data_IF_518094382890
#
_entry.id   IF_518094382890
#
_cell.length_a   1.000
_cell.length_b   1.000
_cell.length_c   1.000
_cell.angle_alpha   90.00
_cell.angle_beta   90.00
_cell.angle_gamma   90.00
#
_symmetry.space_group_name_H-M   'P 1'
#
loop_
_entity.id
_entity.type
_entity.pdbx_description
1 polymer ?
#
# COMPACT_ATOMS: atom_id res chain seq x y z
N UNK A 1 -14.65 -0.81 -13.10
CA UNK A 1 -14.24 -1.85 -13.70
C UNK A 1 -13.71 -2.28 -15.27
N UNK A 2 -14.40 -1.46 -16.09
CA UNK A 2 -13.54 -1.86 -17.22
C UNK A 2 -12.43 -1.68 -17.93
N UNK A 3 -11.60 -0.70 -16.87
CA UNK A 3 -10.63 0.10 -17.53
C UNK A 3 -9.13 -0.71 -16.78
N UNK A 4 -9.40 -1.66 -16.19
CA UNK A 4 -8.24 -2.29 -15.83
C UNK A 4 -8.28 -3.76 -16.60
N UNK A 5 -8.90 -4.19 -17.42
CA UNK A 5 -9.04 -5.30 -18.53
C UNK A 5 -8.48 -4.84 -19.95
N UNK A 6 -8.32 -3.41 -20.23
CA UNK A 6 -8.29 -2.21 -21.19
C UNK A 6 -6.99 -1.79 -21.05
N UNK A 7 -6.10 -1.82 -20.10
CA UNK A 7 -4.72 -1.41 -19.64
C UNK A 7 -3.66 -2.78 -19.68
N UNK A 8 -4.35 -3.93 -19.80
CA UNK A 8 -3.74 -5.07 -19.98
C UNK A 8 -3.29 -5.80 -21.58
N UNK A 9 -4.19 -4.87 -22.91
CA UNK A 9 -4.03 -5.50 -24.04
C UNK A 9 -4.61 -6.90 -24.20
N UNK A 10 -5.44 -7.07 -23.34
CA UNK A 10 -6.12 -8.56 -23.98
C UNK A 10 -7.40 -8.30 -24.43
N UNK A 11 -7.49 -9.04 -25.73
CA UNK A 11 -8.98 -9.26 -26.15
C UNK A 11 -9.88 -9.61 -25.15
N UNK A 12 -10.76 -8.74 -25.20
CA UNK A 12 -12.18 -9.55 -24.37
C UNK A 12 -12.91 -10.58 -24.48
N UNK A 13 -12.87 -11.01 -25.88
CA UNK A 13 -13.54 -11.95 -26.58
C UNK A 13 -12.92 -12.99 -26.17
N UNK A 14 -11.86 -13.63 -26.06
CA UNK A 14 -10.39 -14.32 -25.64
C UNK A 14 -10.58 -14.91 -24.47
N UNK A 15 -10.72 -13.91 -23.23
CA UNK A 15 -10.14 -14.10 -21.47
C UNK A 15 -11.39 -14.91 -21.06
N UNK A 16 -10.84 -16.18 -20.41
CA UNK A 16 -11.61 -16.58 -19.64
C UNK A 16 -11.70 -16.11 -18.26
N UNK A 17 -12.21 -15.26 -17.93
CA UNK A 17 -12.15 -14.12 -16.92
C UNK A 17 -13.50 -14.71 -15.47
N UNK A 18 -12.71 -15.05 -14.47
CA UNK A 18 -14.14 -15.22 -13.32
C UNK A 18 -13.62 -13.67 -12.34
N UNK A 19 -14.15 -12.91 -12.39
CA UNK A 19 -13.95 -11.76 -11.26
C UNK A 19 -15.22 -11.96 -10.19
N UNK A 20 -15.14 -11.65 -8.76
CA UNK A 20 -16.27 -11.97 -7.87
C UNK A 20 -15.85 -11.42 -6.50
N UNK A 21 -17.03 -10.72 -5.92
CA UNK A 21 -16.77 -10.49 -4.53
C UNK A 21 -17.79 -11.54 -3.91
N UNK A 22 -17.23 -11.32 -2.48
CA UNK A 22 -18.01 -12.19 -1.51
C UNK A 22 -17.54 -11.41 -0.52
N UNK A 23 -19.09 -12.06 0.76
CA UNK A 23 -20.67 -11.85 0.21
C UNK A 23 -20.64 -10.85 -0.89
N UNK A 24 -21.93 -10.98 -1.53
CA UNK A 24 -22.35 -9.79 -3.04
C UNK A 24 -22.54 -8.51 -2.62
N UNK A 25 -23.16 -8.75 -0.81
CA UNK A 25 -24.11 -7.78 -0.17
C UNK A 25 -23.15 -7.65 1.02
N UNK A 26 -21.87 -7.28 1.14
CA UNK A 26 -21.15 -7.43 2.69
C UNK A 26 -22.11 -6.27 3.47
N UNK A 27 -21.90 -7.17 4.72
CA UNK A 27 -22.66 -6.31 5.91
C UNK A 27 -21.75 -5.23 6.04
N UNK A 28 -22.15 -3.88 6.69
CA UNK A 28 -21.46 -2.70 7.50
C UNK A 28 -22.79 -2.25 8.55
N UNK A 29 -22.37 -2.55 9.48
CA UNK A 29 -23.47 -2.56 10.34
C UNK A 29 -23.81 -0.67 10.98
N UNK A 30 -22.57 -0.54 11.36
CA UNK A 30 -21.93 0.74 11.72
C UNK A 30 -22.25 2.28 10.72
N UNK A 31 -21.97 1.96 9.28
CA UNK A 31 -22.88 2.51 8.09
C UNK A 31 -21.20 3.22 7.82
N UNK A 32 -19.65 3.37 8.16
CA UNK A 32 -18.64 4.20 7.84
C UNK A 32 -18.35 3.32 6.46
N UNK A 33 -18.65 2.54 5.95
CA UNK A 33 -18.09 1.71 4.14
C UNK A 33 -17.67 1.20 4.37
N UNK A 34 -16.44 0.92 5.43
CA UNK A 34 -15.64 -0.34 5.48
C UNK A 34 -17.00 -1.66 5.81
N UNK A 35 -16.69 -2.93 5.05
CA UNK A 35 -17.56 -4.21 5.63
C UNK A 35 -17.02 -4.74 6.74
N UNK A 36 -17.82 -5.59 7.27
CA UNK A 36 -17.69 -6.26 8.19
C UNK A 36 -16.30 -7.64 7.24
N UNK A 37 -16.31 -8.02 6.16
CA UNK A 37 -15.66 -8.32 5.44
C UNK A 37 -16.25 -8.21 4.29
N UNK A 38 -15.10 -7.94 3.05
CA UNK A 38 -15.58 -8.42 1.74
C UNK A 38 -14.22 -8.89 1.03
N UNK A 39 -14.37 -10.13 0.22
CA UNK A 39 -13.04 -10.86 -0.45
C UNK A 39 -13.30 -10.46 -1.93
N UNK A 40 -12.59 -9.43 -2.49
CA UNK A 40 -12.55 -9.42 -3.81
C UNK A 40 -11.70 -10.54 -4.72
N UNK A 41 -12.01 -11.41 -5.53
CA UNK A 41 -11.02 -12.62 -6.34
C UNK A 41 -11.00 -12.56 -7.53
N UNK A 42 -9.92 -12.63 -8.47
CA UNK A 42 -9.42 -12.85 -9.99
C UNK A 42 -9.02 -13.81 -9.94
N UNK A 43 -9.62 -14.22 -11.16
CA UNK A 43 -8.74 -15.50 -11.71
C UNK A 43 -9.33 -15.26 -13.60
N UNK A 44 -8.30 -15.10 -13.95
CA UNK A 44 -8.15 -14.88 -15.54
C UNK A 44 -6.94 -15.20 -16.18
N UNK A 45 -7.88 -15.86 -17.08
CA UNK A 45 -6.72 -16.53 -18.40
C UNK A 45 -6.86 -16.22 -19.98
N UNK A 46 -5.87 -15.94 -20.70
CA UNK A 46 -5.97 -16.00 -21.62
C UNK A 46 -4.48 -16.23 -22.40
N UNK A 47 -4.80 -17.63 -22.98
CA UNK A 47 -3.75 -18.56 -23.43
C UNK A 47 -2.94 -19.14 -22.14
N UNK A 48 -1.49 -18.49 -21.99
CA UNK A 48 -0.20 -18.95 -21.55
C UNK A 48 0.10 -17.18 -20.26
N UNK A 49 -1.24 -16.93 -20.34
CA UNK A 49 -1.29 -15.09 -19.73
C UNK A 49 -1.90 -15.86 -18.42
N UNK A 50 -1.98 -15.05 -17.42
CA UNK A 50 -2.88 -15.32 -16.29
C UNK A 50 -2.71 -14.59 -15.07
N UNK A 51 -3.59 -14.05 -14.81
CA UNK A 51 -4.02 -13.05 -13.65
C UNK A 51 -5.00 -13.71 -12.22
N UNK A 52 -3.97 -13.85 -11.39
CA UNK A 52 -4.75 -14.64 -10.06
C UNK A 52 -4.31 -13.23 -8.61
N UNK A 53 -5.79 -13.81 -7.68
CA UNK A 53 -5.36 -13.25 -6.90
C UNK A 53 -6.81 -12.83 -6.11
N UNK A 54 -6.64 -12.04 -4.86
CA UNK A 54 -7.37 -12.23 -3.83
C UNK A 54 -7.52 -10.69 -2.94
N UNK A 55 -8.05 -9.85 -2.96
CA UNK A 55 -7.93 -8.73 -1.88
C UNK A 55 -9.37 -8.79 -0.70
N UNK A 56 -8.81 -8.79 0.32
CA UNK A 56 -9.97 -8.74 1.52
C UNK A 56 -10.15 -7.48 2.74
N UNK A 57 -10.97 -6.59 2.15
CA UNK A 57 -10.94 -5.91 3.37
C UNK A 57 -12.33 -6.30 4.47
N UNK A 58 -11.62 -6.23 6.13
CA UNK A 58 -12.31 -6.32 6.77
C UNK A 58 -12.31 -5.11 7.98
N UNK A 59 -13.42 -4.96 8.45
CA UNK A 59 -13.66 -3.77 9.64
C UNK A 59 -13.16 -4.63 11.10
N UNK A 60 -12.22 -3.55 11.63
CA UNK A 60 -12.25 -4.29 13.18
C UNK A 60 -13.03 -4.51 13.91
N UNK A 61 -14.18 -4.08 14.07
CA UNK A 61 -15.33 -3.79 15.02
C UNK A 61 -16.62 -3.18 14.24
N UNK A 62 -17.37 -3.87 13.61
CA UNK A 62 -18.40 -3.73 12.52
C UNK A 62 -19.53 -2.82 13.37
N UNK A 63 -19.13 -2.92 14.38
CA UNK A 63 -20.14 -1.90 15.59
C UNK A 63 -19.75 -0.44 15.78
N UNK A 64 -18.72 -0.23 15.56
CA UNK A 64 -17.96 1.22 15.69
C UNK A 64 -16.85 1.63 14.69
N UNK A 65 -17.83 2.15 14.18
CA UNK A 65 -17.16 3.29 12.99
C UNK A 65 -16.08 4.14 12.91
N UNK A 66 -14.81 3.73 14.47
CA UNK A 66 -13.63 4.48 14.69
C UNK A 66 -12.95 3.07 14.84
N UNK A 67 -13.07 2.05 14.58
CA UNK A 67 -12.41 0.99 15.27
C UNK A 67 -11.02 0.62 14.36
N UNK A 68 -11.59 0.53 13.09
CA UNK A 68 -10.08 0.85 12.16
C UNK A 68 -10.80 -0.27 10.78
N UNK A 69 -9.54 -0.72 10.22
CA UNK A 69 -9.63 -1.76 9.07
C UNK A 69 -8.61 -2.72 9.16
N UNK A 70 -8.46 -3.85 8.55
CA UNK A 70 -8.15 -4.42 7.89
C UNK A 70 -7.33 -4.27 6.33
N UNK A 71 -7.14 -4.22 5.37
CA UNK A 71 -6.69 -5.09 4.25
C UNK A 71 -5.45 -6.09 3.47
N UNK A 72 -5.72 -7.29 3.18
CA UNK A 72 -4.91 -7.93 3.03
C UNK A 72 -4.71 -8.66 1.66
N UNK A 73 -3.47 -8.75 0.84
CA UNK A 73 -3.56 -9.19 -0.30
C UNK A 73 -3.36 -10.58 -0.64
N UNK A 74 -3.72 -11.64 -0.54
CA UNK A 74 -2.87 -12.97 -1.34
C UNK A 74 -3.11 -12.97 -2.62
N UNK A 75 -1.90 -14.10 -3.27
CA UNK A 75 -1.56 -14.59 -4.42
C UNK A 75 -1.98 -13.74 -5.60
N UNK A 76 -2.12 -12.20 -5.49
CA UNK A 76 -2.34 -11.09 -6.65
C UNK A 76 -0.69 -11.41 -7.24
N UNK A 77 -1.01 -12.00 -8.58
CA UNK A 77 -0.10 -12.05 -9.42
C UNK A 77 -0.30 -11.85 -11.22
N UNK A 78 -0.12 -11.67 -11.45
CA UNK A 78 0.07 -11.37 -13.30
C UNK A 78 1.50 -12.37 -13.63
N UNK A 79 1.20 -13.51 -14.17
CA UNK A 79 2.04 -14.01 -14.95
C UNK A 79 2.02 -14.28 -16.57
N UNK A 80 3.01 -14.45 -17.35
CA UNK A 80 3.11 -14.67 -19.37
C UNK A 80 4.06 -15.59 -19.13
N UNK A 81 3.25 -16.44 -20.22
CA UNK A 81 4.06 -17.48 -20.54
C UNK A 81 4.25 -18.62 -19.45
N UNK A 82 3.20 -18.96 -18.77
CA UNK A 82 3.24 -20.00 -17.42
C UNK A 82 3.57 -21.26 -18.01
N UNK A 83 4.08 -21.68 -17.47
CA UNK A 83 4.44 -23.27 -17.73
C UNK A 83 6.00 -23.48 -18.82
N UNK A 84 6.21 -22.43 -19.60
CA UNK A 84 7.20 -22.44 -20.43
C UNK A 84 8.88 -22.05 -19.84
N UNK A 85 9.79 -22.28 -20.39
CA UNK A 85 10.94 -21.75 -19.88
C UNK A 85 11.24 -20.29 -19.92
N UNK A 86 10.62 -19.13 -20.48
CA UNK A 86 10.58 -18.08 -20.68
C UNK A 86 9.27 -17.24 -19.95
N UNK A 87 8.69 -18.13 -18.59
CA UNK A 87 7.87 -17.69 -17.70
C UNK A 87 8.30 -16.04 -17.57
N UNK A 88 7.48 -14.80 -16.71
CA UNK A 88 7.66 -13.82 -16.84
C UNK A 88 6.36 -13.27 -15.73
N UNK A 89 6.87 -12.17 -14.90
CA UNK A 89 5.07 -12.00 -14.23
C UNK A 89 5.56 -10.73 -13.38
N UNK A 90 4.36 -10.68 -12.88
CA UNK A 90 4.58 -9.32 -11.51
C UNK A 90 3.60 -9.95 -10.42
N UNK A 91 4.29 -9.63 -9.20
CA UNK A 91 3.51 -10.11 -8.42
C UNK A 91 3.58 -8.87 -7.11
N UNK A 92 2.38 -8.49 -6.53
CA UNK A 92 1.87 -7.49 -5.66
C UNK A 92 1.91 -8.31 -4.18
N UNK A 93 1.86 -7.60 -3.41
CA UNK A 93 1.14 -7.73 -1.83
C UNK A 93 1.13 -6.86 -1.16
N UNK A 94 -0.14 -6.68 -0.29
CA UNK A 94 -0.17 -5.25 0.10
C UNK A 94 -1.06 -5.55 1.78
N UNK A 95 -0.74 -5.25 2.90
CA UNK A 95 -1.58 -5.25 3.42
C UNK A 95 -1.60 -4.14 4.62
N UNK A 96 -2.56 -3.52 4.90
CA UNK A 96 -2.79 -2.67 5.47
C UNK A 96 -3.82 -3.27 7.12
N UNK A 97 -3.20 -3.09 7.99
CA UNK A 97 -4.13 -2.80 9.44
C UNK A 97 -3.74 -1.51 10.92
N UNK A 98 -5.22 -1.06 10.27
CA UNK A 98 -5.32 0.15 10.80
C UNK A 98 -5.98 -0.53 12.21
N UNK A 99 -6.15 -0.43 13.34
CA UNK A 99 -6.43 -0.45 14.91
C UNK A 99 -6.30 0.78 15.56
N UNK A 100 -7.46 0.97 16.26
CA UNK A 100 -7.99 1.83 17.11
C UNK A 100 -7.54 1.93 18.48
N UNK A 101 -6.99 2.40 18.72
CA UNK A 101 -6.14 2.78 20.38
C UNK A 101 -6.38 4.09 21.13
N UNK A 102 -8.13 4.19 21.32
CA UNK A 102 -8.50 5.15 21.60
C UNK A 102 -7.87 6.37 22.32
N UNK A 103 -7.88 7.64 21.92
CA UNK A 103 -8.61 8.31 20.63
C UNK A 103 -7.19 7.98 19.62
N UNK A 104 -6.69 7.31 20.02
CA UNK A 104 -5.30 7.33 18.75
C UNK A 104 -5.02 5.98 17.49
N UNK A 105 -4.68 5.74 16.88
CA UNK A 105 -4.82 4.78 15.65
C UNK A 105 -3.15 3.91 15.84
N UNK A 106 -2.83 3.20 15.77
CA UNK A 106 -2.06 2.29 15.43
C UNK A 106 -1.83 1.13 14.32
N UNK A 107 -0.74 1.67 12.85
CA UNK A 107 -0.93 1.66 11.78
C UNK A 107 0.25 0.25 11.60
N UNK A 108 0.17 -1.11 10.63
CA UNK A 108 0.84 -1.67 10.31
C UNK A 108 0.48 -1.58 8.46
N UNK A 109 1.75 -1.74 8.13
CA UNK A 109 1.84 -1.80 6.40
C UNK A 109 2.70 -2.62 5.71
N UNK A 110 2.31 -3.23 4.91
CA UNK A 110 3.30 -4.39 4.18
C UNK A 110 3.43 -3.89 2.56
N UNK A 111 4.14 -3.68 2.15
CA UNK A 111 3.94 -3.65 0.48
C UNK A 111 5.27 -4.19 -0.47
N UNK A 112 4.78 -5.21 -0.98
CA UNK A 112 5.90 -5.61 -1.63
C UNK A 112 5.15 -6.10 -3.24
N UNK A 113 6.25 -5.36 -3.84
CA UNK A 113 6.01 -5.62 -5.41
C UNK A 113 7.70 -6.52 -6.19
N UNK A 114 6.89 -6.96 -7.13
CA UNK A 114 8.19 -8.13 -7.55
C UNK A 114 7.72 -8.27 -9.07
N UNK A 115 8.49 -7.91 -10.25
CA UNK A 115 8.79 -8.10 -11.46
C UNK A 115 9.91 -9.25 -11.21
N UNK A 116 9.44 -10.44 -12.74
CA UNK A 116 10.12 -11.25 -12.34
C UNK A 116 10.49 -11.83 -14.46
N UNK A 117 11.36 -12.32 -14.78
CA UNK A 117 12.06 -12.90 -15.03
C UNK A 117 13.21 -14.27 -15.39
N UNK A 118 12.98 -15.56 -16.17
CA UNK A 118 14.13 -16.30 -15.91
C UNK A 118 15.59 -15.20 -15.93
N UNK A 119 16.15 -16.15 -14.97
CA UNK A 119 17.45 -15.48 -14.34
C UNK A 119 17.35 -13.93 -13.66
N UNK A 120 16.34 -12.84 -13.70
CA UNK A 120 16.22 -11.88 -13.15
C UNK A 120 15.43 -11.19 -12.26
N UNK A 121 15.08 -10.78 -11.11
CA UNK A 121 14.11 -10.44 -10.24
C UNK A 121 14.32 -9.09 -9.58
N UNK A 122 13.31 -8.07 -9.74
CA UNK A 122 13.68 -6.72 -9.31
C UNK A 122 12.22 -6.81 -7.83
N UNK A 123 12.98 -6.31 -7.26
CA UNK A 123 11.66 -5.94 -6.09
C UNK A 123 11.79 -4.48 -5.60
N UNK A 124 10.80 -4.46 -5.35
CA UNK A 124 10.41 -3.09 -3.88
C UNK A 124 9.60 -3.78 -3.37
N UNK A 125 10.07 -3.70 -1.40
CA UNK A 125 9.52 -3.66 -0.50
C UNK A 125 9.76 -2.59 0.30
N UNK A 126 7.97 -1.80 1.33
CA UNK A 126 7.93 -0.94 1.99
C UNK A 126 7.24 -1.39 3.29
N UNK A 127 7.61 -1.79 4.16
CA UNK A 127 7.22 -2.12 5.39
C UNK A 127 7.19 -0.66 6.56
N UNK A 128 6.45 -0.26 7.20
CA UNK A 128 6.57 0.61 8.23
C UNK A 128 5.45 0.48 9.59
N UNK A 129 5.57 0.35 10.74
CA UNK A 129 4.62 0.65 11.45
C UNK A 129 4.31 2.14 12.20
N UNK A 130 3.28 2.68 12.13
CA UNK A 130 2.57 3.85 12.73
C UNK A 130 1.84 3.88 13.81
N UNK A 131 2.16 5.64 14.62
CA UNK A 131 0.96 5.95 15.54
C UNK A 131 0.57 7.14 14.69
N UNK A 132 -0.80 7.09 14.77
CA UNK A 132 -1.43 8.38 14.44
C UNK A 132 -2.59 8.82 15.19
N UNK A 133 -2.19 10.33 15.34
CA UNK A 133 -3.03 10.91 16.79
C UNK A 133 -4.10 11.53 15.64
N UNK A 134 -5.03 11.84 15.38
CA UNK A 134 -6.26 12.63 14.90
C UNK A 134 -6.05 13.89 15.73
N UNK A 135 -6.41 14.75 14.72
CA UNK A 135 -6.60 16.20 14.99
C UNK A 135 -7.85 16.31 15.83
N UNK A 136 -8.83 15.52 15.63
CA UNK A 136 -10.79 15.92 16.13
C UNK A 136 -10.85 14.32 16.13
N UNK A 137 -11.04 13.74 17.44
CA UNK A 137 -11.12 12.14 17.56
C UNK A 137 -12.58 11.74 17.38
N UNK A 138 -13.76 12.75 16.97
CA UNK A 138 -14.82 12.84 16.26
C UNK A 138 -14.90 12.96 15.04
N UNK A 139 -13.81 12.88 14.16
CA UNK A 139 -13.69 12.79 13.06
C UNK A 139 -12.00 12.66 12.34
N UNK A 140 -11.77 11.73 12.99
CA UNK A 140 -10.50 10.95 13.14
C UNK A 140 -9.46 11.09 11.55
N UNK A 141 -10.41 11.20 10.59
CA UNK A 141 -9.94 11.12 9.70
C UNK A 141 -9.83 12.27 8.37
N UNK A 142 -10.56 13.62 9.13
CA UNK A 142 -10.22 14.99 8.49
C UNK A 142 -8.71 15.42 8.70
N UNK A 143 -7.77 15.45 9.07
CA UNK A 143 -6.73 15.54 9.85
C UNK A 143 -6.12 14.98 11.02
N UNK A 144 -4.79 15.08 11.08
CA UNK A 144 -3.84 13.95 12.23
C UNK A 144 -2.43 14.14 12.06
N UNK A 145 -1.99 14.08 12.97
CA UNK A 145 -0.31 13.68 13.05
C UNK A 145 0.22 12.28 13.29
N UNK A 146 1.09 11.59 12.06
CA UNK A 146 1.65 10.67 11.73
C UNK A 146 3.24 10.35 12.39
N UNK A 147 3.96 9.25 13.22
CA UNK A 147 5.39 9.30 13.72
C UNK A 147 4.94 7.47 13.08
N UNK A 148 6.33 7.23 12.05
CA UNK A 148 6.46 6.02 11.71
C UNK A 148 7.73 5.69 11.70
N UNK A 149 7.53 4.56 11.61
CA UNK A 149 9.29 4.02 11.67
C UNK A 149 9.20 2.47 10.92
N UNK A 150 10.04 2.30 9.60
CA UNK A 150 10.25 1.18 8.73
C UNK A 150 10.90 0.95 7.99
N UNK A 151 11.31 0.65 6.78
CA UNK A 151 12.30 0.26 6.04
C UNK A 151 11.44 0.22 4.40
N UNK A 152 12.65 1.08 3.62
CA UNK A 152 12.38 0.98 2.12
C UNK A 152 13.55 -0.02 1.29
N UNK A 153 13.13 -1.27 0.98
CA UNK A 153 14.28 -2.06 0.24
C UNK A 153 14.01 -1.86 -1.11
N UNK A 154 15.29 -1.73 -1.71
CA UNK A 154 14.91 -2.21 -3.24
C UNK A 154 16.01 -3.59 -3.64
N UNK A 155 15.58 -4.10 -4.72
CA UNK A 155 16.64 -5.85 -5.03
C UNK A 155 16.54 -5.45 -6.28
N UNK A 156 18.12 -5.33 -6.86
CA UNK A 156 17.92 -6.45 -8.31
C UNK A 156 18.78 -7.39 -8.81
N UNK A 157 18.24 -7.73 -9.96
CA UNK A 157 19.46 -9.31 -9.83
C UNK A 157 20.82 -9.19 -8.74
N UNK A 158 21.43 -8.14 -9.10
CA UNK A 158 23.21 -8.02 -8.69
C UNK A 158 23.09 -7.39 -7.30
N UNK A 159 22.37 -6.21 -6.84
CA UNK A 159 22.28 -5.46 -5.73
C UNK A 159 21.06 -5.71 -4.51
N UNK A 160 21.48 -4.96 -3.68
CA UNK A 160 20.46 -4.76 -2.69
C UNK A 160 20.78 -3.34 -1.89
N UNK A 161 19.19 -2.52 -1.90
CA UNK A 161 19.61 -1.38 -1.25
C UNK A 161 18.37 -1.54 -0.60
N UNK A 162 18.55 -1.05 0.99
CA UNK A 162 17.61 -0.90 2.22
C UNK A 162 17.89 0.76 2.61
N UNK A 163 16.45 1.33 2.98
CA UNK A 163 16.91 3.10 3.56
C UNK A 163 16.48 2.59 4.85
N UNK A 164 16.85 3.00 6.17
CA UNK A 164 15.69 2.92 6.99
C UNK A 164 14.82 4.40 6.62
N UNK A 165 13.54 4.48 6.79
CA UNK A 165 12.72 5.46 7.43
C UNK A 165 12.06 5.89 8.39
N UNK A 166 12.30 7.17 9.11
CA UNK A 166 11.88 7.70 9.40
C UNK A 166 10.73 8.58 9.66
N UNK A 167 9.74 8.84 9.92
CA UNK A 167 8.91 10.05 10.31
C UNK A 167 8.29 10.52 11.78
N UNK A 168 8.55 11.87 11.63
CA UNK A 168 8.18 12.78 13.18
C UNK A 168 7.35 13.77 12.79
N UNK A 169 6.21 13.86 13.53
CA UNK A 169 5.44 14.63 13.29
C UNK A 169 4.28 14.93 12.28
N UNK A 170 4.23 13.89 11.40
CA UNK A 170 4.14 13.92 9.86
C UNK A 170 2.38 14.66 10.03
N UNK A 171 2.27 15.72 9.45
CA UNK A 171 1.48 16.44 9.83
C UNK A 171 -0.18 16.43 8.52
N UNK A 172 -0.85 16.24 8.36
CA UNK A 172 -1.94 15.47 7.37
C UNK A 172 -3.07 16.49 7.54
N UNK A 173 -3.46 17.19 6.46
CA UNK A 173 -4.71 17.53 6.13
C UNK A 173 -5.45 17.91 5.48
N UNK A 174 -6.37 16.96 5.12
CA UNK A 174 -7.50 16.88 4.04
C UNK A 174 -7.80 17.63 2.92
N UNK A 175 -7.83 19.50 3.64
CA UNK A 175 -7.47 20.28 2.35
C UNK A 175 -6.59 20.39 1.78
N UNK A 176 -5.11 19.93 2.55
CA UNK A 176 -3.56 19.36 1.80
C UNK A 176 -3.84 18.09 1.02
N UNK A 177 -3.96 18.89 -0.62
CA UNK A 177 -4.28 16.88 -1.04
C UNK A 177 -2.73 16.79 -2.59
N UNK A 178 -1.83 17.76 -1.97
CA UNK A 178 -0.34 18.15 -2.65
C UNK A 178 0.33 17.07 -2.08
N UNK A 179 0.49 17.34 -0.49
CA UNK A 179 1.78 17.36 0.98
C UNK A 179 1.18 17.26 1.82
N UNK A 180 2.34 16.96 2.87
CA UNK A 180 1.65 17.02 4.52
C UNK A 180 2.18 18.73 5.09
N UNK A 181 1.30 19.20 6.15
CA UNK A 181 1.64 20.21 6.08
C UNK A 181 2.27 20.65 7.39
N UNK A 182 3.28 19.58 7.90
CA UNK A 182 3.90 19.85 8.91
C UNK A 182 4.91 18.50 9.10
N UNK A 183 5.85 18.56 10.17
CA UNK A 183 7.30 17.65 10.44
C UNK A 183 7.73 17.60 9.28
N UNK A 184 8.20 16.10 10.04
CA UNK A 184 9.84 15.73 9.23
C UNK A 184 9.74 13.80 8.64
N UNK A 185 10.37 13.90 7.40
CA UNK A 185 10.29 12.37 7.27
C UNK A 185 11.99 12.37 6.91
N UNK A 186 12.49 11.30 7.09
CA UNK A 186 14.20 11.18 6.99
C UNK A 186 14.38 9.56 6.19
N UNK A 187 15.38 9.46 5.60
CA UNK A 187 15.68 8.19 4.63
C UNK A 187 17.05 8.08 5.37
N UNK A 188 17.81 6.64 6.00
CA UNK A 188 18.93 6.65 5.67
C UNK A 188 19.36 5.14 5.54
N UNK A 189 20.47 5.23 4.72
CA UNK A 189 20.97 4.05 4.27
C UNK A 189 22.01 3.26 4.95
N UNK A 190 22.82 2.41 4.68
CA UNK A 190 23.73 1.22 5.94
C UNK A 190 25.03 1.70 5.73
N UNK A 191 25.14 3.23 4.66
CA UNK A 191 26.76 3.70 4.85
C UNK A 191 25.80 5.41 6.00
N UNK A 192 25.25 5.52 6.53
CA UNK A 192 24.88 6.77 6.97
C UNK A 192 24.63 7.98 6.27
N UNK A 193 24.27 7.41 4.52
CA UNK A 193 24.05 8.65 4.32
C UNK A 193 22.57 9.35 4.15
N UNK A 194 21.91 10.19 4.72
CA UNK A 194 20.41 11.07 4.91
C UNK A 194 19.69 11.85 4.14
N UNK A 195 18.88 11.43 3.63
CA UNK A 195 17.76 11.82 3.12
C UNK A 195 16.96 12.80 3.81
N UNK A 196 16.62 14.20 4.49
CA UNK A 196 15.78 14.47 4.99
C UNK A 196 14.95 15.37 4.59
N UNK A 197 13.99 14.75 4.42
CA UNK A 197 12.47 16.05 4.12
C UNK A 197 11.65 16.91 5.19
N UNK A 198 11.56 18.32 5.07
CA UNK A 198 10.56 18.67 6.22
C UNK A 198 9.78 19.42 5.69
N UNK A 199 8.71 18.84 5.88
CA UNK A 199 7.52 19.88 5.29
C UNK A 199 6.71 20.95 6.30
N UNK A 200 6.83 22.43 5.74
CA UNK A 200 6.59 23.36 6.41
C UNK A 200 5.43 24.05 5.93
N UNK A 201 4.59 23.63 5.41
CA UNK A 201 2.75 23.86 4.75
C UNK A 201 2.70 22.90 3.34
N UNK A 202 1.16 23.42 3.02
CA UNK A 202 1.17 22.31 2.29
C UNK A 202 1.47 23.08 0.44
N UNK A 203 2.17 22.34 0.63
CA UNK A 203 3.13 22.36 -1.06
C UNK A 203 4.31 23.23 -0.96
N UNK A 204 4.92 23.26 0.52
CA UNK A 204 6.12 23.80 0.79
C UNK A 204 6.80 22.56 1.83
N UNK A 205 7.87 22.44 1.32
CA UNK A 205 8.79 21.20 1.18
C UNK A 205 10.18 21.52 1.23
N UNK A 206 11.02 21.18 2.24
CA UNK A 206 12.75 21.55 2.26
C UNK A 206 13.62 20.11 2.68
N UNK A 207 14.12 19.60 1.32
CA UNK A 207 14.97 18.52 1.37
C UNK A 207 16.37 18.77 1.45
N UNK A 208 16.89 18.11 1.92
CA UNK A 208 18.33 17.99 2.01
C UNK A 208 18.98 16.38 2.20
N UNK A 209 19.94 16.76 1.75
CA UNK A 209 21.21 15.04 1.74
C UNK A 209 21.91 15.43 2.25
N UNK A 210 22.73 15.14 3.56
CA UNK A 210 23.59 15.08 4.25
C UNK A 210 24.34 16.19 4.59
N UNK A 211 22.90 16.79 4.86
CA UNK A 211 22.74 18.41 5.88
C UNK A 211 22.88 19.15 4.44
N UNK A 212 22.72 19.03 3.21
CA UNK A 212 23.43 20.13 2.16
C UNK A 212 21.62 20.33 1.15
N UNK A 213 21.14 21.19 0.97
CA UNK A 213 20.19 21.30 0.14
C UNK A 213 19.71 20.64 -1.11
N UNK A 214 18.80 20.77 -1.55
CA UNK A 214 18.74 19.83 -2.98
C UNK A 214 18.01 20.73 -3.78
#
# INVERSE_FOLDING_TARGET
MASLILASGLDAQSISCNASTSPSNPQDLDGDGIPLQATFSVDCRVESTYLKGKITLRDQDDNNRKSGYALDTDQYELSFNTGTANQSGLKLDLDVDLNWRNPNYDIRYNFYFEAYKPGKRYSQRYNYTAEYVPDDPERPFVGGTFNYRGALEYRTPSRYYLLQGLATNLRYLRSCTSTFVGGSFSLTDSQGNRLDVVYNGCGNVTVTYNGEAL
#
